data_IF_442619272205
#
_entry.id   IF_442619272205
#
_cell.length_a   1.000
_cell.length_b   1.000
_cell.length_c   1.000
_cell.angle_alpha   90.00
_cell.angle_beta   90.00
_cell.angle_gamma   90.00
#
_symmetry.space_group_name_H-M   'P 1'
#
loop_
_entity.id
_entity.type
_entity.pdbx_description
1 polymer ?
#
# COMPACT_ATOMS: atom_id res chain seq x y z
N UNK A 1 14.58 -14.62 5.43
CA UNK A 1 14.17 -14.14 7.58
C UNK A 1 13.50 -15.86 7.55
N UNK A 2 14.36 -16.44 9.08
CA UNK A 2 13.66 -17.73 9.35
C UNK A 2 12.20 -17.75 9.12
N UNK A 3 11.20 -17.09 10.14
CA UNK A 3 9.99 -17.39 9.85
C UNK A 3 8.79 -17.07 8.32
N UNK A 4 9.18 -16.47 6.97
CA UNK A 4 9.00 -16.17 5.73
C UNK A 4 9.37 -17.67 5.06
N UNK A 5 10.44 -18.54 5.35
CA UNK A 5 10.64 -19.75 4.80
C UNK A 5 10.03 -20.88 5.38
N UNK A 6 9.60 -20.95 6.76
CA UNK A 6 9.20 -21.46 7.09
C UNK A 6 7.47 -21.64 6.47
N UNK A 7 7.54 -20.61 6.60
CA UNK A 7 5.69 -20.12 6.13
C UNK A 7 5.73 -20.80 4.51
N UNK A 8 7.04 -20.72 3.45
CA UNK A 8 6.86 -21.37 2.17
C UNK A 8 6.94 -22.58 1.94
N UNK A 9 8.03 -23.32 2.96
CA UNK A 9 8.08 -24.40 2.86
C UNK A 9 7.06 -24.97 3.14
N UNK A 10 5.88 -24.46 4.13
CA UNK A 10 4.44 -25.57 4.79
C UNK A 10 3.53 -25.66 3.45
N UNK A 11 3.50 -24.26 2.68
CA UNK A 11 2.61 -23.99 1.27
C UNK A 11 3.17 -24.91 0.48
N UNK A 12 4.33 -25.15 0.22
CA UNK A 12 5.30 -25.86 -0.66
C UNK A 12 4.55 -27.40 -0.36
N UNK A 13 4.77 -27.84 0.90
CA UNK A 13 4.30 -29.05 1.22
C UNK A 13 2.78 -29.33 0.80
N UNK A 14 1.73 -28.22 1.59
CA UNK A 14 -0.07 -28.20 1.30
C UNK A 14 0.18 -28.48 -0.49
N UNK A 15 0.75 -28.56 -0.94
CA UNK A 15 0.66 -28.15 -2.66
C UNK A 15 0.11 -27.09 -3.25
N UNK A 16 0.27 -25.96 -1.90
CA UNK A 16 0.00 -24.72 -2.62
C UNK A 16 1.70 -23.98 -3.88
N UNK A 17 1.15 -23.31 -4.82
CA UNK A 17 2.04 -22.70 -5.39
C UNK A 17 2.55 -21.55 -5.25
N UNK A 18 3.65 -21.13 -4.92
CA UNK A 18 4.40 -20.23 -4.53
C UNK A 18 5.07 -19.50 -5.45
N UNK A 19 4.66 -18.49 -5.63
CA UNK A 19 5.44 -17.25 -6.51
C UNK A 19 5.87 -16.13 -6.24
N UNK A 20 6.85 -15.62 -6.26
CA UNK A 20 7.99 -14.50 -6.07
C UNK A 20 7.92 -13.31 -7.09
N UNK A 21 7.10 -12.41 -6.74
CA UNK A 21 7.19 -11.03 -7.78
C UNK A 21 8.35 -10.21 -7.00
N UNK A 22 8.01 -9.07 -7.99
CA UNK A 22 8.95 -7.83 -7.74
C UNK A 22 8.37 -6.78 -8.74
N UNK A 23 8.67 -5.52 -8.60
CA UNK A 23 8.43 -4.62 -9.75
C UNK A 23 8.79 -4.51 -11.00
N UNK A 24 7.94 -4.12 -12.10
CA UNK A 24 7.88 -4.21 -13.48
C UNK A 24 6.81 -5.49 -13.49
N UNK A 25 6.84 -6.49 -13.12
CA UNK A 25 5.90 -7.78 -12.86
C UNK A 25 4.33 -6.88 -13.10
N UNK A 26 3.86 -7.77 -14.30
CA UNK A 26 2.44 -7.42 -13.84
C UNK A 26 1.42 -9.02 -13.87
N UNK A 27 -0.05 -9.44 -13.55
CA UNK A 27 -0.79 -10.13 -14.03
C UNK A 27 -2.02 -9.86 -14.00
N UNK A 28 -2.80 -11.11 -14.21
CA UNK A 28 -4.58 -10.52 -14.14
C UNK A 28 -5.25 -11.82 -13.09
N UNK A 29 -5.97 -11.28 -12.41
CA UNK A 29 -6.99 -12.00 -11.50
C UNK A 29 -8.22 -11.30 -11.88
N UNK A 30 -9.24 -12.69 -12.49
CA UNK A 30 -10.63 -11.46 -13.10
C UNK A 30 -10.20 -10.77 -13.99
N UNK A 31 -11.11 -9.57 -14.02
CA UNK A 31 -11.20 -8.77 -14.97
C UNK A 31 -9.87 -7.37 -14.04
N UNK A 32 -9.36 -7.73 -13.04
CA UNK A 32 -8.46 -6.85 -12.51
C UNK A 32 -7.41 -7.14 -13.01
N UNK A 33 -6.59 -6.10 -13.05
CA UNK A 33 -5.03 -6.00 -13.87
C UNK A 33 -3.81 -5.45 -12.41
N UNK A 34 -2.88 -6.42 -12.15
CA UNK A 34 -2.28 -6.26 -10.83
C UNK A 34 -0.88 -6.03 -11.40
N UNK A 35 -0.51 -4.63 -11.12
CA UNK A 35 0.88 -4.15 -11.49
C UNK A 35 1.91 -4.17 -10.42
N UNK A 36 3.41 -4.84 -9.83
CA UNK A 36 3.84 -4.91 -9.30
C UNK A 36 5.00 -3.53 -8.97
N UNK A 37 4.67 -2.06 -8.09
CA UNK A 37 5.44 -0.98 -8.12
C UNK A 37 6.72 -1.30 -7.54
N UNK A 38 6.74 -2.06 -6.24
CA UNK A 38 7.81 -2.44 -5.45
C UNK A 38 7.52 -3.53 -4.78
N UNK A 39 8.77 -4.29 -4.45
CA UNK A 39 10.18 -3.63 -4.11
C UNK A 39 10.62 -4.13 -5.28
N UNK A 40 11.60 -3.74 -6.16
CA UNK A 40 12.82 -3.80 -7.36
C UNK A 40 13.15 -5.29 -6.81
N UNK A 41 13.75 -6.23 -7.89
CA UNK A 41 14.12 -7.31 -7.60
C UNK A 41 14.81 -7.65 -6.65
N UNK A 42 14.73 -8.88 -5.62
CA UNK A 42 15.38 -8.43 -4.27
C UNK A 42 16.90 -8.56 -4.60
N UNK A 43 17.22 -8.17 -3.99
CA UNK A 43 18.61 -7.75 -3.47
C UNK A 43 18.91 -8.69 -1.73
N UNK A 44 19.28 -10.14 -1.74
CA UNK A 44 18.70 -10.48 -0.62
C UNK A 44 19.73 -10.79 0.45
N UNK A 45 20.54 -9.65 0.21
CA UNK A 45 22.10 -9.57 0.84
C UNK A 45 21.69 -8.84 2.53
N UNK A 46 20.30 -7.99 2.33
CA UNK A 46 20.14 -7.13 3.00
C UNK A 46 20.03 -8.00 4.75
N UNK A 47 20.49 -7.40 5.80
CA UNK A 47 19.99 -8.04 6.92
C UNK A 47 19.16 -7.58 7.70
N UNK A 48 18.63 -6.58 7.44
CA UNK A 48 17.28 -6.49 8.15
C UNK A 48 16.21 -5.88 7.20
N UNK A 49 14.89 -6.11 7.63
CA UNK A 49 13.68 -5.76 6.38
C UNK A 49 13.38 -4.46 7.03
N UNK A 50 12.99 -3.86 6.41
CA UNK A 50 12.26 -2.30 6.05
C UNK A 50 11.26 -1.74 6.21
N UNK A 51 10.47 -0.71 6.22
CA UNK A 51 9.13 0.03 5.88
C UNK A 51 9.42 -0.27 4.12
N UNK A 52 10.23 0.00 3.57
CA UNK A 52 10.74 0.36 2.54
C UNK A 52 10.47 -0.83 1.34
N UNK A 53 10.65 -1.83 2.35
CA UNK A 53 10.64 -3.28 1.28
C UNK A 53 9.11 -3.58 1.02
N UNK A 54 8.05 -3.35 1.99
CA UNK A 54 7.03 -3.40 1.80
C UNK A 54 6.55 -3.17 0.10
N UNK A 55 5.72 -4.15 0.01
CA UNK A 55 5.03 -4.68 -1.36
C UNK A 55 4.26 -3.45 -1.64
N UNK A 56 4.08 -3.15 -2.93
CA UNK A 56 3.90 -2.21 -3.61
C UNK A 56 2.65 -2.45 -4.63
N UNK A 57 1.56 -2.77 -4.74
CA UNK A 57 0.39 -2.89 -5.77
C UNK A 57 -0.22 -1.64 -6.29
N UNK A 58 -0.29 -1.58 -7.60
CA UNK A 58 -1.70 -1.30 -8.23
C UNK A 58 -2.23 -2.37 -9.31
N UNK A 59 -4.11 -1.80 -8.10
CA UNK A 59 -4.72 -2.95 -8.65
C UNK A 59 -5.90 -1.83 -9.98
N UNK A 60 -5.91 -2.11 -10.90
CA UNK A 60 -6.92 -1.79 -12.29
C UNK A 60 -8.05 -2.15 -12.70
N UNK A 61 -9.21 -2.07 -12.55
CA UNK A 61 -10.27 -2.99 -13.30
C UNK A 61 -11.37 -1.29 -13.57
N UNK A 62 -11.71 -1.60 -14.96
CA UNK A 62 -12.37 -0.16 -15.83
C UNK A 62 -11.37 1.17 -15.36
N UNK A 63 -12.11 1.58 -15.21
CA UNK A 63 -11.90 3.39 -14.88
C UNK A 63 -11.34 3.48 -13.37
N UNK A 64 -11.42 2.67 -12.93
CA UNK A 64 -10.83 2.29 -11.52
C UNK A 64 -9.00 2.37 -10.68
N UNK A 65 -8.42 2.81 -10.58
CA UNK A 65 -7.25 2.29 -9.70
C UNK A 65 -6.76 2.70 -8.59
N UNK A 66 -6.60 1.27 -7.80
CA UNK A 66 -6.15 1.65 -6.50
C UNK A 66 -4.55 0.78 -6.36
N UNK A 67 -4.36 1.94 -4.99
CA UNK A 67 -2.70 2.02 -4.99
C UNK A 67 -2.60 1.49 -3.40
N UNK A 68 -2.11 0.19 -3.26
CA UNK A 68 -1.88 -0.48 -1.83
C UNK A 68 -0.28 -0.31 -1.60
N UNK A 69 -0.21 0.41 -0.75
CA UNK A 69 1.32 0.98 -0.25
C UNK A 69 1.95 0.33 0.34
N UNK A 70 1.48 -0.74 1.42
CA UNK A 70 2.06 -1.26 2.51
C UNK A 70 2.64 -0.26 3.28
N UNK A 71 3.61 -0.60 4.20
CA UNK A 71 4.58 0.60 4.77
C UNK A 71 5.54 1.55 4.49
N UNK A 72 5.63 2.03 2.88
CA UNK A 72 6.79 2.66 2.33
C UNK A 72 6.62 4.14 3.04
N UNK A 73 7.88 4.65 2.71
CA UNK A 73 7.77 5.74 3.27
C UNK A 73 8.26 6.90 1.97
N UNK A 74 8.56 7.66 1.79
CA UNK A 74 7.95 9.38 1.01
C UNK A 74 9.30 9.10 0.27
N UNK A 75 10.64 8.05 -0.25
CA UNK A 75 11.42 7.96 -0.97
C UNK A 75 10.68 6.88 -2.41
N UNK A 76 10.16 6.08 -1.74
CA UNK A 76 9.72 5.08 -2.70
C UNK A 76 8.23 5.45 -3.06
N UNK A 77 7.48 6.64 -2.34
CA UNK A 77 6.56 6.93 -2.88
C UNK A 77 6.59 7.64 -4.34
N UNK A 78 7.73 9.10 -4.28
CA UNK A 78 8.30 9.37 -5.02
C UNK A 78 8.98 8.89 -6.38
N UNK A 79 9.38 7.18 -6.05
CA UNK A 79 9.64 6.50 -7.52
C UNK A 79 8.72 5.86 -8.31
N UNK A 80 7.34 6.06 -7.81
CA UNK A 80 6.24 4.85 -7.74
C UNK A 80 5.19 6.08 -8.23
N UNK A 81 5.31 7.10 -8.10
CA UNK A 81 4.09 8.34 -8.47
C UNK A 81 4.41 8.53 -10.15
N UNK A 82 5.85 8.83 -10.75
CA UNK A 82 5.18 8.97 -12.07
C UNK A 82 5.08 7.73 -13.21
N UNK A 83 4.55 6.53 -12.45
CA UNK A 83 4.60 5.05 -12.86
C UNK A 83 3.09 4.88 -12.70
N UNK A 84 2.20 5.47 -12.15
CA UNK A 84 0.94 5.37 -11.57
C UNK A 84 -0.14 5.64 -13.31
N UNK A 85 -1.05 4.87 -13.14
CA UNK A 85 -2.09 4.99 -13.68
C UNK A 85 -2.97 6.12 -13.90
N UNK A 86 -3.37 6.98 -14.22
CA UNK A 86 -4.21 7.97 -14.39
C UNK A 86 -5.54 7.38 -14.62
N UNK A 87 -6.44 6.80 -13.61
CA UNK A 87 -7.58 6.27 -13.74
C UNK A 87 -8.58 7.61 -13.18
N UNK A 88 -10.21 7.30 -13.80
CA UNK A 88 -10.76 8.36 -13.50
C UNK A 88 -11.16 8.55 -12.09
N UNK A 89 -11.53 6.84 -11.18
CA UNK A 89 -11.58 6.89 -10.04
C UNK A 89 -9.73 6.47 -9.50
N UNK A 90 -9.02 7.42 -8.60
CA UNK A 90 -8.10 6.80 -7.73
C UNK A 90 -8.29 6.23 -6.14
N UNK A 91 -8.49 5.28 -5.71
CA UNK A 91 -7.96 5.15 -4.46
C UNK A 91 -6.85 4.70 -3.94
N UNK A 92 -6.62 5.18 -2.84
CA UNK A 92 -5.27 4.79 -2.50
C UNK A 92 -5.35 4.29 -0.68
N UNK A 93 -4.56 3.25 -0.46
CA UNK A 93 -4.36 2.76 0.73
C UNK A 93 -3.44 3.87 1.40
N UNK A 94 -3.55 4.03 2.30
CA UNK A 94 -2.42 4.96 2.99
C UNK A 94 -1.71 4.55 3.17
N UNK A 95 -0.37 4.60 3.04
CA UNK A 95 0.96 3.84 3.56
C UNK A 95 1.12 4.34 4.87
N UNK A 96 1.47 2.72 5.69
CA UNK A 96 2.39 3.10 7.56
C UNK A 96 1.45 3.88 8.18
N UNK A 97 -0.01 3.64 7.71
CA UNK A 97 -1.19 3.34 8.57
C UNK A 97 -1.20 5.50 8.82
N UNK A 98 -0.64 6.27 7.90
CA UNK A 98 -1.02 7.57 8.04
C UNK A 98 0.42 7.73 8.58
N UNK A 99 1.12 7.22 9.05
CA UNK A 99 2.92 7.61 9.61
C UNK A 99 2.99 9.24 9.13
N UNK A 100 3.55 10.03 9.84
CA UNK A 100 4.31 11.49 9.11
C UNK A 100 5.40 11.15 8.42
N UNK A 101 5.94 10.12 8.37
CA UNK A 101 6.93 9.79 6.44
C UNK A 101 5.94 9.15 5.79
N UNK A 102 4.84 9.09 5.81
CA UNK A 102 4.35 8.60 4.49
C UNK A 102 3.37 9.43 4.01
N UNK A 103 2.73 8.70 2.62
CA UNK A 103 1.68 10.00 2.05
C UNK A 103 2.43 11.44 1.79
N UNK A 104 3.29 11.41 1.12
CA UNK A 104 4.28 13.04 0.74
C UNK A 104 3.09 13.40 -0.63
N UNK A 105 3.70 14.84 -0.36
CA UNK A 105 3.17 15.82 -1.20
C UNK A 105 3.44 15.28 -3.07
N UNK A 106 4.14 14.73 -3.20
CA UNK A 106 5.01 14.33 -4.47
C UNK A 106 4.33 13.32 -5.01
N UNK A 107 3.41 12.29 -4.28
CA UNK A 107 2.58 11.12 -4.23
C UNK A 107 1.07 11.76 -4.47
N UNK A 108 0.41 12.38 -3.33
CA UNK A 108 -0.92 13.16 -3.70
C UNK A 108 -1.05 14.01 -4.28
N UNK A 109 0.03 15.11 -5.09
CA UNK A 109 -0.37 16.61 -5.86
C UNK A 109 -0.34 15.53 -7.58
N UNK A 110 0.72 14.40 -7.63
CA UNK A 110 1.13 13.82 -8.95
C UNK A 110 -0.13 13.02 -9.18
N UNK A 111 -0.95 12.32 -8.40
CA UNK A 111 -1.57 11.23 -8.58
C UNK A 111 -3.07 11.77 -8.17
N UNK A 112 -3.21 12.47 -6.83
CA UNK A 112 -4.37 13.08 -6.42
C UNK A 112 -5.45 11.87 -5.94
N UNK A 113 -5.36 11.22 -5.42
CA UNK A 113 -6.63 10.06 -5.12
C UNK A 113 -7.85 10.87 -4.29
N UNK A 114 -9.03 10.58 -5.25
CA UNK A 114 -10.18 10.99 -4.52
C UNK A 114 -10.64 10.01 -3.25
N UNK A 115 -10.11 9.16 -3.22
CA UNK A 115 -10.42 8.60 -1.95
C UNK A 115 -9.19 7.83 -1.39
N UNK A 116 -9.04 7.86 0.02
CA UNK A 116 -8.03 7.75 0.97
C UNK A 116 -8.46 6.56 1.68
N UNK A 117 -8.04 5.08 1.79
CA UNK A 117 -8.47 4.26 2.86
C UNK A 117 -7.48 4.29 4.23
N UNK A 118 -7.69 4.37 5.03
CA UNK A 118 -6.90 4.49 6.45
C UNK A 118 -6.64 3.48 7.29
N UNK A 119 -5.59 2.00 7.09
CA UNK A 119 -5.68 0.65 8.50
C UNK A 119 -5.43 1.18 9.56
N UNK A 120 -6.24 1.99 10.84
CA UNK A 120 -5.54 2.53 11.32
C UNK A 120 -6.25 1.77 13.22
N UNK A 121 -5.79 0.98 14.31
CA UNK A 121 -6.23 0.68 15.48
C UNK A 121 -7.31 1.81 16.48
N UNK A 122 -8.30 1.44 16.94
CA UNK A 122 -8.53 2.57 18.04
C UNK A 122 -7.84 2.42 19.16
N UNK A 123 -7.09 3.73 19.36
CA UNK A 123 -6.44 4.35 20.68
C UNK A 123 -4.91 3.61 20.58
N UNK A 124 -4.56 3.24 19.43
CA UNK A 124 -3.07 3.16 19.17
C UNK A 124 -2.17 3.59 19.01
N UNK A 125 -0.85 3.35 20.00
CA UNK A 125 -0.07 3.84 20.66
C UNK A 125 1.02 4.73 19.53
N UNK A 126 0.92 4.09 18.71
CA UNK A 126 1.60 5.04 17.52
C UNK A 126 1.18 6.97 17.21
N UNK A 127 -0.10 6.85 17.40
CA UNK A 127 -0.73 8.24 17.16
C UNK A 127 -1.16 8.27 15.82
N UNK A 128 -1.25 7.48 15.07
CA UNK A 128 -1.33 7.08 13.54
C UNK A 128 -2.97 6.87 13.54
N UNK A 129 -3.89 7.75 11.95
CA UNK A 129 -3.15 8.25 11.62
C UNK A 129 -2.30 9.97 12.50
N UNK A 130 -1.39 10.70 11.68
CA UNK A 130 -0.80 12.02 12.32
C UNK A 130 -1.62 13.16 11.95
N UNK A 131 -1.80 13.89 12.21
CA UNK A 131 -2.70 15.30 11.68
C UNK A 131 -2.09 15.58 10.62
N UNK A 132 -0.97 15.77 10.04
CA UNK A 132 -0.07 16.14 9.22
C UNK A 132 -0.38 15.23 8.06
N UNK A 133 -0.81 13.99 7.79
CA UNK A 133 -1.33 13.10 7.30
C UNK A 133 -2.36 13.86 6.43
N UNK A 134 -3.44 13.62 7.27
CA UNK A 134 -4.65 14.08 7.47
C UNK A 134 -5.31 15.32 6.65
N UNK A 135 -4.25 16.53 7.18
CA UNK A 135 -4.43 17.92 6.16
C UNK A 135 -3.72 17.83 4.81
N UNK A 136 -2.80 16.63 3.98
CA UNK A 136 -1.86 16.66 3.31
C UNK A 136 -3.30 16.18 2.54
N UNK A 137 -3.87 14.86 3.24
CA UNK A 137 -5.23 14.24 2.02
C UNK A 137 -6.27 15.12 2.06
N UNK A 138 -6.81 16.15 3.15
CA UNK A 138 -7.40 16.96 3.18
C UNK A 138 -7.62 17.95 2.31
N UNK A 139 -6.36 18.34 1.85
CA UNK A 139 -5.70 19.51 0.80
C UNK A 139 -6.08 19.29 -0.53
N UNK A 140 -5.71 18.02 -1.28
CA UNK A 140 -5.75 17.81 -2.22
C UNK A 140 -7.54 17.35 -2.85
N UNK A 141 -8.52 17.85 -1.58
CA UNK A 141 -9.76 16.64 -1.46
C UNK A 141 -10.24 15.81 -1.27
N UNK A 142 -8.71 14.54 -0.79
CA UNK A 142 -9.47 13.41 -0.58
C UNK A 142 -9.97 12.88 0.44
N UNK A 143 -11.74 11.83 -0.38
CA UNK A 143 -12.12 11.63 1.09
C UNK A 143 -11.89 10.34 1.80
N UNK A 144 -11.58 10.85 3.13
CA UNK A 144 -10.74 9.75 3.72
C UNK A 144 -11.66 8.94 4.44
N UNK A 145 -11.27 7.53 4.70
CA UNK A 145 -11.94 6.52 5.14
C UNK A 145 -11.18 5.80 6.22
N UNK A 146 -11.46 5.82 7.30
CA UNK A 146 -10.41 5.19 8.75
C UNK A 146 -11.31 4.52 9.33
N UNK A 147 -10.41 2.70 8.89
CA UNK A 147 -10.80 2.01 10.19
C UNK A 147 -11.49 2.12 12.08
N UNK A 148 -10.29 3.05 12.26
CA UNK A 148 -10.78 3.12 13.36
C UNK A 148 -11.87 3.88 13.91
N UNK A 149 -12.60 4.73 13.27
CA UNK A 149 -13.79 5.50 13.12
C UNK A 149 -14.85 4.86 12.37
N UNK A 150 -14.89 4.63 11.08
CA UNK A 150 -15.28 3.97 10.34
C UNK A 150 -15.78 2.12 10.06
N UNK A 151 -14.46 1.81 11.03
CA UNK A 151 -14.78 0.52 11.06
C UNK A 151 -16.47 -0.16 11.50
N UNK A 152 -16.89 -1.70 11.03
CA UNK A 152 -17.75 -1.88 11.56
C UNK A 152 -17.92 -2.25 13.25
N UNK A 153 -18.45 -1.56 13.87
CA UNK A 153 -19.05 -1.55 15.43
C UNK A 153 -19.61 -3.51 15.34
N UNK A 154 -18.72 -4.48 16.10
CA UNK A 154 -19.45 -5.51 16.48
C UNK A 154 -20.34 -4.99 17.06
N UNK A 155 -21.81 -5.38 16.98
CA UNK A 155 -22.75 -5.88 17.48
C UNK A 155 -22.54 -6.81 18.55
N UNK A 156 -22.73 -6.57 19.51
CA UNK A 156 -22.75 -7.33 20.84
C UNK A 156 -24.13 -7.72 21.01
#
# INVERSE_FOLDING_TARGET
HEPSRRLRDHAVTAGVAVTSRHAGESFRWGRARIRVLHPPEADWERPRVRNDDSVVLEVTCGDVAMLLTGDIGAEVERDIAPRLTRARIRVLKVAHHGSRTSSSAALLESWRPQIALISAGRGNSFGHPTAEVLQRLDSIGARVYRTDRDGRRKRN
#
